data_IF_573847573421
#
_entry.id   IF_573847573421
#
_cell.length_a   1.000
_cell.length_b   1.000
_cell.length_c   1.000
_cell.angle_alpha   90.00
_cell.angle_beta   90.00
_cell.angle_gamma   90.00
#
_symmetry.space_group_name_H-M   'P 1'
#
loop_
_entity.id
_entity.type
_entity.pdbx_description
1 polymer ?
#
# COMPACT_ATOMS: atom_id res chain seq x y z
N UNK A 1 -4.15 -11.62 31.15
CA UNK A 1 -5.16 -10.91 30.07
C UNK A 1 -3.66 -9.94 29.57
N UNK A 2 -3.54 -9.68 30.47
CA UNK A 2 -2.07 -8.40 30.55
C UNK A 2 -1.12 -8.95 29.59
N UNK A 3 -0.85 -10.17 29.84
CA UNK A 3 0.19 -10.18 29.17
C UNK A 3 0.10 -10.88 27.67
N UNK A 4 -1.17 -11.57 27.31
CA UNK A 4 -1.77 -11.77 26.22
C UNK A 4 -1.92 -10.47 25.05
N UNK A 5 -2.60 -9.49 26.22
CA UNK A 5 -2.68 -7.96 25.26
C UNK A 5 -1.12 -7.20 25.17
N UNK A 6 -0.51 -7.41 26.20
CA UNK A 6 1.44 -6.83 25.94
C UNK A 6 1.83 -7.95 24.83
N UNK A 7 1.73 -9.14 23.96
CA UNK A 7 2.38 -10.09 23.35
C UNK A 7 1.59 -9.59 21.81
N UNK A 8 0.46 -9.63 21.70
CA UNK A 8 -0.39 -9.20 20.97
C UNK A 8 0.16 -7.91 19.81
N UNK A 9 -0.05 -6.98 21.00
CA UNK A 9 0.64 -5.63 20.69
C UNK A 9 1.95 -5.46 20.34
N UNK A 10 2.96 -5.92 20.22
CA UNK A 10 4.09 -6.34 20.60
C UNK A 10 4.54 -7.13 18.78
N UNK A 11 3.40 -7.96 18.54
CA UNK A 11 3.14 -8.97 17.64
C UNK A 11 2.62 -8.05 16.36
N UNK A 12 1.61 -7.35 16.46
CA UNK A 12 1.28 -5.77 15.25
C UNK A 12 1.91 -5.15 15.25
N UNK A 13 2.30 -4.48 16.30
CA UNK A 13 3.30 -2.93 16.13
C UNK A 13 4.97 -3.17 15.85
N UNK A 14 5.38 -4.16 16.74
CA UNK A 14 6.98 -4.92 17.13
C UNK A 14 7.21 -5.59 15.68
N UNK A 15 6.53 -6.61 15.63
CA UNK A 15 7.40 -7.49 14.54
C UNK A 15 6.78 -7.70 13.23
N UNK A 16 5.28 -7.71 12.80
CA UNK A 16 4.59 -7.52 11.85
C UNK A 16 4.80 -6.51 10.78
N UNK A 17 5.23 -5.09 11.25
CA UNK A 17 5.44 -3.69 10.24
C UNK A 17 6.87 -4.66 8.93
N UNK A 18 7.76 -5.02 10.03
CA UNK A 18 8.92 -5.48 8.85
C UNK A 18 8.54 -6.58 8.33
N UNK A 19 8.14 -7.71 8.71
CA UNK A 19 7.56 -8.47 8.28
C UNK A 19 7.17 -7.93 6.52
N UNK A 20 5.78 -7.56 6.94
CA UNK A 20 5.05 -7.02 5.97
C UNK A 20 6.21 -6.01 4.80
N UNK A 21 6.76 -5.28 5.20
CA UNK A 21 7.70 -4.67 4.41
C UNK A 21 8.79 -5.10 4.11
N UNK A 22 9.27 -6.19 4.44
CA UNK A 22 10.38 -7.10 3.73
C UNK A 22 9.76 -8.13 2.77
N UNK A 23 8.55 -8.53 3.17
CA UNK A 23 8.04 -9.32 2.08
C UNK A 23 7.45 -8.51 0.96
N UNK A 24 7.20 -7.11 0.74
CA UNK A 24 6.81 -6.27 0.11
C UNK A 24 8.28 -5.72 -0.27
N UNK A 25 8.80 -5.58 -0.31
CA UNK A 25 10.34 -4.86 -1.22
C UNK A 25 10.97 -6.11 -1.87
N UNK A 26 10.80 -7.24 -1.08
CA UNK A 26 11.95 -8.53 -1.61
C UNK A 26 10.67 -9.26 -2.75
N UNK A 27 9.85 -8.87 -2.57
CA UNK A 27 8.46 -9.79 -3.57
C UNK A 27 8.32 -8.94 -4.68
N UNK A 28 8.06 -7.52 -4.28
CA UNK A 28 8.28 -6.80 -5.74
C UNK A 28 9.62 -6.93 -6.85
N UNK A 29 10.67 -7.00 -5.98
CA UNK A 29 12.25 -7.11 -6.61
C UNK A 29 12.05 -8.23 -7.27
N UNK A 30 11.53 -9.72 -6.79
CA UNK A 30 11.66 -11.09 -7.44
C UNK A 30 10.52 -10.72 -8.57
N UNK A 31 9.32 -10.23 -8.57
CA UNK A 31 8.48 -9.97 -9.41
C UNK A 31 8.70 -9.15 -10.75
N UNK A 32 9.38 -7.96 -10.40
CA UNK A 32 10.06 -7.36 -11.78
C UNK A 32 11.35 -7.66 -12.26
N UNK A 33 11.65 -8.65 -11.32
CA UNK A 33 12.97 -9.46 -12.21
C UNK A 33 12.47 -10.28 -13.35
N UNK A 34 11.91 -11.34 -12.69
CA UNK A 34 11.05 -12.61 -13.45
C UNK A 34 10.12 -12.91 -13.99
N UNK A 35 9.13 -11.58 -13.64
CA UNK A 35 7.53 -11.53 -14.42
C UNK A 35 6.87 -10.20 -14.96
N UNK A 36 7.83 -9.69 -15.33
CA UNK A 36 7.62 -8.62 -16.48
C UNK A 36 6.28 -8.71 -17.05
N UNK A 37 5.58 -9.88 -17.61
CA UNK A 37 4.73 -9.98 -18.44
C UNK A 37 3.22 -9.55 -17.17
N UNK A 38 3.69 -10.00 -16.17
CA UNK A 38 2.47 -10.04 -15.32
C UNK A 38 2.51 -8.41 -14.68
N UNK A 39 3.80 -7.70 -14.81
CA UNK A 39 3.69 -5.85 -14.83
C UNK A 39 2.70 -5.15 -15.15
N UNK A 40 1.57 -5.30 -15.33
CA UNK A 40 0.24 -4.45 -15.62
C UNK A 40 -0.35 -3.79 -14.84
N UNK A 41 -1.09 -2.73 -14.95
CA UNK A 41 -2.80 -2.26 -14.67
C UNK A 41 -3.78 -3.20 -14.93
N UNK A 42 -3.30 -3.92 -15.68
CA UNK A 42 -4.55 -4.90 -16.54
C UNK A 42 -5.80 -4.03 -16.07
N UNK A 43 -5.97 -3.33 -17.02
CA UNK A 43 -7.11 -1.92 -17.18
C UNK A 43 -8.41 -3.29 -17.36
N UNK A 44 -9.61 -2.52 -17.08
CA UNK A 44 -10.82 -3.42 -17.11
C UNK A 44 -11.68 -2.50 -17.99
N UNK A 45 -11.46 -1.08 -18.55
CA UNK A 45 -11.83 0.40 -19.42
C UNK A 45 -12.68 -0.08 -20.41
N UNK A 46 -12.06 -1.19 -21.52
CA UNK A 46 -12.13 -1.90 -22.37
C UNK A 46 -13.84 -2.57 -22.08
N UNK A 47 -13.75 -3.31 -20.84
CA UNK A 47 -15.35 -3.96 -21.10
C UNK A 47 -16.36 -3.08 -20.12
N UNK A 48 -15.84 -1.61 -19.63
CA UNK A 48 -16.93 -0.93 -19.47
C UNK A 48 -16.23 0.45 -19.33
N UNK A 49 -16.48 1.72 -20.44
CA UNK A 49 -16.22 3.11 -20.44
C UNK A 49 -16.74 3.60 -19.36
N UNK A 50 -17.98 3.95 -19.39
CA UNK A 50 -19.08 4.98 -18.95
C UNK A 50 -18.64 4.90 -17.26
N UNK A 51 -19.18 4.07 -16.69
CA UNK A 51 -19.24 4.19 -15.06
C UNK A 51 -17.74 4.20 -14.16
N UNK A 52 -16.86 3.21 -15.35
CA UNK A 52 -15.24 3.56 -14.83
C UNK A 52 -14.56 4.67 -14.84
N UNK A 53 -14.84 5.44 -16.13
CA UNK A 53 -14.06 6.40 -15.98
C UNK A 53 -14.08 8.06 -15.05
N UNK A 54 -15.31 7.88 -14.68
CA UNK A 54 -16.16 8.75 -13.38
C UNK A 54 -15.43 8.19 -12.23
N UNK A 55 -15.52 6.81 -11.52
CA UNK A 55 -15.11 6.17 -10.75
C UNK A 55 -13.68 6.01 -10.49
N UNK A 56 -12.90 5.72 -11.58
CA UNK A 56 -11.34 5.24 -11.27
C UNK A 56 -10.81 6.69 -11.21
N UNK A 57 -11.42 7.81 -12.16
CA UNK A 57 -11.13 9.25 -11.79
C UNK A 57 -11.21 9.81 -10.14
N UNK A 58 -12.02 9.63 -9.48
CA UNK A 58 -12.87 10.02 -7.92
C UNK A 58 -11.35 9.19 -7.53
N UNK A 59 -11.70 7.72 -7.55
CA UNK A 59 -10.84 7.13 -6.61
C UNK A 59 -9.30 7.35 -6.91
N UNK A 60 -8.69 7.56 -7.78
CA UNK A 60 -7.07 7.58 -7.76
C UNK A 60 -6.75 9.06 -7.93
N UNK A 61 -7.99 10.07 -7.57
CA UNK A 61 -7.26 11.56 -7.09
C UNK A 61 -7.85 11.61 -5.87
N UNK A 62 -8.28 10.81 -5.14
CA UNK A 62 -8.65 10.31 -3.91
C UNK A 62 -7.58 9.76 -2.83
N UNK A 63 -7.20 8.42 -3.17
CA UNK A 63 -6.11 7.29 -2.86
C UNK A 63 -4.44 8.58 -2.81
N UNK A 64 -3.86 9.21 -4.05
CA UNK A 64 -2.90 9.68 -4.67
C UNK A 64 -3.34 10.99 -2.87
N UNK A 65 -3.66 11.51 -2.91
CA UNK A 65 -4.28 13.16 -1.76
C UNK A 65 -3.73 12.34 -0.50
N UNK A 66 -4.55 10.81 -0.40
CA UNK A 66 -4.19 10.38 1.11
C UNK A 66 -3.14 9.95 1.04
N UNK A 67 -2.23 8.87 0.26
CA UNK A 67 -1.22 8.71 0.23
C UNK A 67 0.02 9.65 0.11
N UNK A 68 0.03 10.71 0.03
CA UNK A 68 0.73 12.09 -0.19
C UNK A 68 0.82 12.80 1.22
N UNK A 69 -0.74 12.59 1.54
CA UNK A 69 -0.71 13.85 3.09
C UNK A 69 -0.30 12.74 4.50
N UNK A 70 -0.31 11.41 4.17
CA UNK A 70 0.08 9.94 4.47
C UNK A 70 1.74 10.11 4.60
N UNK A 71 2.34 10.38 4.26
CA UNK A 71 3.79 10.31 3.63
C UNK A 71 4.56 12.04 4.41
N UNK A 72 3.67 13.19 4.25
CA UNK A 72 3.97 14.22 4.74
C UNK A 72 3.63 14.13 6.08
N UNK A 73 2.76 13.75 6.58
CA UNK A 73 1.54 14.27 7.52
C UNK A 73 3.00 13.12 8.65
N UNK A 74 3.24 11.96 8.37
CA UNK A 74 3.86 10.98 9.17
C UNK A 74 5.39 10.83 9.07
N UNK A 75 6.22 11.40 8.09
CA UNK A 75 7.25 11.33 8.27
C UNK A 75 7.89 12.59 8.13
N UNK A 76 7.21 14.19 8.18
CA UNK A 76 8.10 15.47 7.98
C UNK A 76 7.79 15.58 9.87
N UNK A 77 9.22 15.67 10.39
CA UNK A 77 9.59 15.87 11.16
C UNK A 77 9.10 17.08 12.18
N UNK A 78 8.98 16.95 13.51
CA UNK A 78 8.39 17.98 14.29
C UNK A 78 9.04 19.03 14.77
N UNK A 79 10.59 19.16 14.49
CA UNK A 79 11.86 20.00 14.83
C UNK A 79 12.39 20.76 14.05
N UNK A 80 11.50 20.55 12.73
CA UNK A 80 11.79 21.86 11.32
C UNK A 80 10.65 23.20 11.97
#
# INVERSE_FOLDING_TARGET
MEHLANWINTLFFGIYPYIAFAVFAVGCLIRFDREQYSWKASSSQLLDKSSLRLGSNLFHIGVLFIIVGHLVGLLTPTSI
#
